data_IF_715397654127
#
_entry.id   IF_715397654127
#
_cell.length_a   1.000
_cell.length_b   1.000
_cell.length_c   1.000
_cell.angle_alpha   90.00
_cell.angle_beta   90.00
_cell.angle_gamma   90.00
#
_symmetry.space_group_name_H-M   'P 1'
#
loop_
_entity.id
_entity.type
_entity.pdbx_description
1 polymer ?
#
# COMPACT_ATOMS: atom_id res chain seq x y z
N UNK A 1 -7.84 -3.30 15.36
CA UNK A 1 -9.01 -4.19 14.76
C UNK A 1 -9.30 -2.45 13.67
N UNK A 2 -8.69 -2.66 13.27
CA UNK A 2 -8.54 -1.23 11.87
C UNK A 2 -10.08 -1.02 11.19
N UNK A 3 -11.35 -2.13 11.52
CA UNK A 3 -12.84 -1.61 11.12
C UNK A 3 -13.09 -1.18 12.06
N UNK A 4 -12.96 -0.83 13.10
CA UNK A 4 -13.80 -0.22 14.36
C UNK A 4 -13.05 0.98 14.33
N UNK A 5 -12.26 1.65 13.88
CA UNK A 5 -11.54 2.54 13.68
C UNK A 5 -12.16 3.45 12.52
N UNK A 6 -12.42 3.17 11.46
CA UNK A 6 -12.89 3.87 10.28
C UNK A 6 -14.03 4.70 10.74
N UNK A 7 -14.32 5.67 10.23
CA UNK A 7 -15.30 6.76 10.49
C UNK A 7 -16.80 6.08 9.72
N UNK A 8 -17.77 5.78 9.69
CA UNK A 8 -19.22 5.10 9.27
C UNK A 8 -19.66 5.78 7.76
N UNK A 9 -18.77 7.07 7.85
CA UNK A 9 -19.10 7.68 6.07
C UNK A 9 -18.06 6.52 5.10
N UNK A 10 -17.09 6.11 5.27
CA UNK A 10 -16.24 4.91 4.64
C UNK A 10 -17.33 4.28 3.60
N UNK A 11 -18.74 3.93 4.20
CA UNK A 11 -19.28 3.50 3.66
C UNK A 11 -19.98 4.14 2.02
N UNK A 12 -19.45 5.35 1.60
CA UNK A 12 -20.11 6.12 0.63
C UNK A 12 -18.94 5.68 -0.28
N UNK A 13 -17.95 5.61 -0.87
CA UNK A 13 -17.20 4.97 -1.53
C UNK A 13 -17.88 3.80 -2.69
N UNK A 14 -18.27 4.24 -3.62
CA UNK A 14 -19.36 3.29 -4.47
C UNK A 14 -18.49 3.64 -5.45
N UNK A 15 -18.23 1.67 -5.92
CA UNK A 15 -17.59 1.02 -7.02
C UNK A 15 -18.47 -0.15 -7.28
N UNK A 16 -17.83 -0.06 -8.92
CA UNK A 16 -18.66 -0.83 -9.69
C UNK A 16 -18.18 -2.76 -9.53
N UNK A 17 -17.02 -2.27 -8.85
CA UNK A 17 -16.18 -3.76 -8.79
C UNK A 17 -16.19 -4.30 -7.44
N UNK A 18 -16.61 -6.09 -7.15
CA UNK A 18 -16.75 -6.13 -6.19
C UNK A 18 -15.44 -6.44 -5.50
N UNK A 19 -14.54 -5.89 -4.66
CA UNK A 19 -13.70 -5.73 -4.07
C UNK A 19 -13.73 -6.61 -2.67
N UNK A 20 -13.16 -8.00 -2.64
CA UNK A 20 -13.50 -8.58 -1.23
C UNK A 20 -12.53 -7.94 -0.39
N UNK A 21 -12.47 -7.60 1.27
CA UNK A 21 -12.33 -7.10 2.12
C UNK A 21 -12.46 -6.05 3.27
N UNK A 22 -11.49 -5.57 3.78
CA UNK A 22 -11.80 -3.71 4.57
C UNK A 22 -11.02 -2.82 4.04
N UNK A 23 -11.53 -1.82 3.55
CA UNK A 23 -10.85 -0.48 3.10
C UNK A 23 -10.60 0.04 4.58
N UNK A 24 -8.56 0.35 4.59
CA UNK A 24 -8.48 1.27 5.59
C UNK A 24 -7.70 2.23 5.47
N UNK A 25 -6.94 2.62 4.32
CA UNK A 25 -6.63 3.73 3.97
C UNK A 25 -7.46 4.99 3.26
N UNK A 26 -8.16 5.91 3.17
CA UNK A 26 -8.15 7.18 2.32
C UNK A 26 -7.25 7.70 1.97
N UNK A 27 -6.59 7.99 0.53
CA UNK A 27 -5.77 9.01 0.48
C UNK A 27 -6.09 9.93 -0.84
N UNK A 28 -5.62 11.06 -1.32
CA UNK A 28 -5.90 12.27 -2.11
C UNK A 28 -6.56 11.26 -2.90
N UNK A 29 -6.10 10.43 -3.53
CA UNK A 29 -6.05 9.31 -4.90
C UNK A 29 -7.35 8.15 -4.97
N UNK A 30 -7.69 8.42 -3.81
CA UNK A 30 -8.88 7.06 -3.17
C UNK A 30 -8.64 6.24 -2.02
N UNK A 31 -9.38 5.04 -2.10
CA UNK A 31 -9.28 4.40 -0.89
C UNK A 31 -8.56 2.74 -1.56
N UNK A 32 -7.49 2.31 -0.69
CA UNK A 32 -7.17 1.16 -0.78
C UNK A 32 -7.98 0.13 0.02
N UNK A 33 -8.10 -1.03 -0.61
CA UNK A 33 -9.06 -2.15 0.05
C UNK A 33 -7.97 -2.91 0.08
N UNK A 34 -7.81 -3.77 1.20
CA UNK A 34 -7.11 -4.98 2.03
C UNK A 34 -7.94 -5.92 2.35
N UNK A 35 -7.28 -7.03 2.50
CA UNK A 35 -7.57 -8.47 3.34
C UNK A 35 -6.66 -8.33 4.08
N UNK A 36 -7.22 -8.57 5.58
CA UNK A 36 -6.17 -9.33 6.52
C UNK A 36 -6.38 -10.62 6.96
N UNK A 37 -5.65 -11.44 6.27
CA UNK A 37 -5.79 -12.41 6.57
C UNK A 37 -4.86 -13.29 7.80
N UNK A 38 -5.46 -14.51 8.13
CA UNK A 38 -4.06 -15.18 9.47
C UNK A 38 -2.86 -15.14 9.14
N UNK A 39 -2.56 -15.37 7.65
CA UNK A 39 -1.12 -15.56 7.30
C UNK A 39 -0.32 -13.97 6.24
N UNK A 40 -1.38 -12.83 5.87
CA UNK A 40 -1.32 -12.22 5.06
C UNK A 40 -2.14 -10.78 5.63
N UNK A 41 -1.99 -9.51 5.21
CA UNK A 41 -1.88 -8.59 4.67
C UNK A 41 -1.73 -8.31 3.28
N UNK A 42 -3.27 -8.26 2.64
CA UNK A 42 -3.32 -8.12 0.43
C UNK A 42 -3.80 -6.83 0.27
N UNK A 43 -3.06 -6.20 -0.75
CA UNK A 43 -3.88 -5.33 -1.24
C UNK A 43 -4.52 -6.28 -2.70
N UNK A 44 -5.85 -5.71 -2.64
CA UNK A 44 -6.52 -6.15 -3.58
C UNK A 44 -7.24 -5.25 -4.65
N UNK A 45 -7.58 -3.77 -4.62
CA UNK A 45 -7.48 -2.76 -5.19
C UNK A 45 -7.71 -1.12 -4.60
N UNK A 46 -8.06 -0.56 -5.61
CA UNK A 46 -7.70 1.00 -5.32
C UNK A 46 -9.50 1.55 -5.91
N UNK A 47 -10.08 2.10 -5.06
CA UNK A 47 -11.69 2.68 -5.44
C UNK A 47 -11.26 4.60 -5.11
N UNK A 48 -11.75 5.54 -6.03
CA UNK A 48 -12.06 6.65 -5.26
C UNK A 48 -12.99 7.07 -4.35
N UNK A 49 -12.83 7.85 -3.33
CA UNK A 49 -14.39 8.09 -3.09
C UNK A 49 -15.96 8.53 -3.33
N UNK A 50 -15.38 8.63 -5.07
CA UNK A 50 -16.70 8.87 -5.49
C UNK A 50 -16.74 8.41 -7.08
N UNK A 51 -18.00 8.67 -7.48
CA UNK A 51 -18.48 7.52 -8.37
C UNK A 51 -18.65 8.24 -9.35
N UNK A 52 -17.97 9.39 -10.00
CA UNK A 52 -18.17 10.24 -10.80
C UNK A 52 -17.09 9.50 -12.32
N UNK A 53 -17.27 10.61 -13.35
CA UNK A 53 -16.58 9.74 -14.64
C UNK A 53 -15.31 9.95 -14.66
N UNK A 54 -14.72 10.56 -13.80
CA UNK A 54 -13.34 10.33 -13.72
C UNK A 54 -12.91 9.51 -12.00
N UNK A 55 -13.74 8.82 -12.31
CA UNK A 55 -13.70 7.62 -10.76
C UNK A 55 -12.48 6.94 -10.96
N UNK A 56 -11.56 6.28 -10.52
CA UNK A 56 -10.82 5.52 -10.21
C UNK A 56 -11.21 3.94 -9.41
N UNK A 57 -11.19 3.09 -10.09
CA UNK A 57 -11.51 1.84 -9.51
C UNK A 57 -10.59 -0.01 -10.59
N UNK A 58 -9.70 0.06 -9.71
CA UNK A 58 -8.26 -0.90 -10.05
C UNK A 58 -8.77 -2.06 -8.88
N UNK A 59 -8.54 -3.02 -9.87
CA UNK A 59 -8.23 -4.32 -9.55
C UNK A 59 -7.07 -4.84 -9.33
N UNK A 60 -6.71 -5.64 -8.46
CA UNK A 60 -5.18 -6.09 -8.47
C UNK A 60 -5.49 -8.11 -8.49
N UNK A 61 -4.80 -8.58 -9.77
CA UNK A 61 -5.01 -9.69 -9.47
C UNK A 61 -4.20 -10.30 -10.29
N UNK A 62 -3.11 -11.15 -9.37
CA UNK A 62 -3.51 -12.06 -7.93
C UNK A 62 -3.51 -10.60 -7.03
N UNK A 63 -4.11 -10.96 -6.13
CA UNK A 63 -3.87 -9.79 -5.08
C UNK A 63 -2.49 -9.31 -4.42
N UNK A 64 -2.05 -8.25 -4.50
CA UNK A 64 -0.24 -7.84 -3.72
C UNK A 64 -0.27 -8.56 -2.18
N UNK A 65 0.98 -9.38 -1.64
CA UNK A 65 0.85 -9.48 -0.58
C UNK A 65 1.70 -8.15 -0.15
N UNK A 66 1.40 -7.85 0.92
CA UNK A 66 2.08 -6.32 1.19
C UNK A 66 2.75 -6.43 2.84
N UNK A 67 1.58 -7.56 3.50
CA UNK A 67 2.64 -7.97 4.87
C UNK A 67 2.57 -9.42 4.64
N UNK A 68 3.49 -10.69 4.67
CA UNK A 68 2.91 -11.53 5.04
C UNK A 68 3.74 -12.31 6.43
N UNK A 69 2.96 -12.90 7.28
CA UNK A 69 2.86 -13.28 8.04
C UNK A 69 3.49 -14.26 9.13
N UNK A 70 4.60 -14.56 10.01
CA UNK A 70 4.72 -13.51 10.97
C UNK A 70 5.57 -12.39 10.68
N UNK A 71 5.77 -11.04 10.50
CA UNK A 71 6.59 -10.47 10.02
C UNK A 71 7.88 -9.90 11.02
N UNK A 72 9.23 -10.57 10.62
CA UNK A 72 10.28 -10.89 11.42
C UNK A 72 11.12 -10.39 10.74
N UNK A 73 12.34 -9.76 11.05
CA UNK A 73 13.82 -9.13 10.46
C UNK A 73 14.77 -10.21 9.68
N UNK A 74 15.00 -9.93 8.72
CA UNK A 74 15.76 -10.67 7.32
C UNK A 74 14.79 -11.19 6.92
N UNK A 75 12.87 -11.32 6.76
CA UNK A 75 12.38 -11.96 6.45
C UNK A 75 12.01 -11.39 4.64
N UNK A 76 11.92 -12.14 3.43
CA UNK A 76 11.93 -11.28 2.47
C UNK A 76 10.48 -12.38 1.52
N UNK A 77 9.74 -11.35 0.86
CA UNK A 77 8.99 -12.41 -0.50
C UNK A 77 8.59 -11.42 -1.54
N UNK A 78 8.21 -11.98 -2.43
CA UNK A 78 7.82 -11.18 -3.55
C UNK A 78 6.55 -11.22 -3.75
N UNK A 79 5.93 -10.58 -4.85
CA UNK A 79 4.47 -10.36 -5.17
C UNK A 79 4.66 -9.94 -6.09
N UNK A 80 3.55 -10.62 -7.34
CA UNK A 80 3.44 -9.74 -9.01
C UNK A 80 2.24 -9.97 -9.08
N UNK A 81 1.93 -8.88 -9.05
CA UNK A 81 0.28 -8.88 -10.05
C UNK A 81 -0.25 -7.50 -11.36
N UNK A 82 -1.48 -8.26 -11.52
CA UNK A 82 -1.58 -7.74 -13.29
C UNK A 82 -2.54 -6.23 -12.70
N UNK A 83 -3.11 -5.01 -12.67
CA UNK A 83 -3.79 -4.16 -13.03
C UNK A 83 -4.36 -3.70 -14.13
N UNK A 84 -5.95 -4.13 -13.60
CA UNK A 84 -7.22 -3.75 -14.40
C UNK A 84 -7.88 -2.38 -14.42
N UNK A 85 -8.70 -1.86 -15.04
CA UNK A 85 -9.97 -1.09 -14.62
C UNK A 85 -9.92 0.28 -14.45
N UNK A 86 -10.78 1.17 -14.18
CA UNK A 86 -10.68 2.55 -14.69
C UNK A 86 -8.97 3.63 -13.65
N UNK A 87 -8.19 4.12 -14.39
CA UNK A 87 -8.03 5.66 -13.70
C UNK A 87 -8.37 6.77 -13.87
N UNK A 88 -9.05 7.23 -12.73
CA UNK A 88 -9.50 8.51 -13.15
C UNK A 88 -10.48 8.59 -14.69
N UNK A 89 -11.03 7.50 -14.80
CA UNK A 89 -11.76 7.68 -15.78
C UNK A 89 -11.29 6.92 -17.16
N UNK A 90 -10.10 6.53 -17.44
CA UNK A 90 -9.40 5.88 -18.10
C UNK A 90 -9.16 4.40 -17.98
N UNK A 91 -9.41 3.76 -18.77
CA UNK A 91 -9.14 2.02 -19.13
C UNK A 91 -7.45 2.32 -18.71
N UNK A 92 -7.71 1.49 -17.86
CA UNK A 92 -5.60 1.16 -17.75
C UNK A 92 -5.18 -0.60 -17.55
N UNK A 93 -4.14 -1.21 -18.19
CA UNK A 93 -4.23 -2.30 -17.93
C UNK A 93 -2.33 -1.84 -17.91
N UNK A 94 -1.89 -2.41 -17.14
CA UNK A 94 -0.30 -2.55 -16.45
C UNK A 94 0.29 -3.92 -15.37
N UNK A 95 1.36 -4.05 -15.55
CA UNK A 95 2.07 -5.15 -14.39
C UNK A 95 2.80 -4.26 -13.41
N UNK A 96 2.87 -4.85 -12.34
CA UNK A 96 3.39 -4.54 -10.91
C UNK A 96 4.24 -6.06 -10.07
N UNK A 97 5.59 -5.71 -9.95
CA UNK A 97 6.03 -6.48 -9.31
C UNK A 97 6.54 -5.92 -8.25
N UNK A 98 6.76 -6.63 -7.10
CA UNK A 98 6.81 -6.51 -5.61
C UNK A 98 7.87 -7.21 -5.46
N UNK A 99 9.26 -6.82 -4.90
CA UNK A 99 9.96 -7.30 -3.60
C UNK A 99 10.01 -6.64 -2.31
N UNK A 100 9.94 -7.49 -1.32
CA UNK A 100 9.89 -6.97 -0.06
C UNK A 100 10.81 -7.42 0.82
N UNK A 101 11.48 -6.62 2.05
CA UNK A 101 12.54 -7.37 2.79
C UNK A 101 12.50 -6.62 4.41
N UNK A 102 12.19 -7.27 5.60
CA UNK A 102 12.06 -6.50 7.13
C UNK A 102 13.80 -6.62 6.87
N UNK A 103 14.41 -5.14 6.93
CA UNK A 103 15.85 -4.99 6.95
C UNK A 103 16.32 -4.45 7.65
N UNK A 104 15.29 -4.06 8.86
CA UNK A 104 16.18 -3.50 10.06
C UNK A 104 14.89 -3.54 11.18
N UNK A 105 15.48 -3.51 12.07
CA UNK A 105 14.70 -2.84 13.51
C UNK A 105 15.00 -1.90 14.40
N UNK A 106 13.65 -1.14 14.67
CA UNK A 106 14.48 0.34 15.60
C UNK A 106 13.42 0.91 16.47
N UNK A 107 12.66 1.89 17.13
CA UNK A 107 12.16 2.92 17.36
C UNK A 107 11.54 3.89 16.48
N UNK A 108 10.56 4.09 16.04
CA UNK A 108 10.10 5.05 15.30
C UNK A 108 9.40 6.07 17.06
N UNK A 109 9.57 7.22 16.25
CA UNK A 109 9.24 8.49 17.36
C UNK A 109 7.90 9.47 17.04
N UNK A 110 6.98 9.08 17.50
CA UNK A 110 5.44 9.40 16.86
C UNK A 110 5.07 10.46 17.89
N UNK A 111 3.96 10.87 17.51
CA UNK A 111 3.47 11.91 18.56
C UNK A 111 2.84 11.31 19.32
N UNK A 112 2.62 9.90 19.74
CA UNK A 112 1.98 8.67 20.90
C UNK A 112 2.90 8.43 21.33
N UNK A 113 4.30 8.77 21.27
CA UNK A 113 5.83 8.82 21.87
C UNK A 113 6.68 7.37 21.15
N UNK A 114 7.44 6.58 21.26
CA UNK A 114 8.34 6.12 21.12
C UNK A 114 7.94 4.21 20.94
N UNK A 115 8.04 3.69 19.66
CA UNK A 115 6.94 2.92 19.06
C UNK A 115 8.18 1.88 18.62
N UNK A 116 8.35 0.48 18.92
CA UNK A 116 8.73 -0.15 18.55
C UNK A 116 8.39 -0.76 16.88
N UNK A 117 9.46 -0.98 16.06
CA UNK A 117 8.99 -1.01 14.73
C UNK A 117 9.98 -1.87 14.12
N UNK A 118 9.48 -2.56 13.22
CA UNK A 118 10.37 -3.28 11.88
C UNK A 118 10.12 -2.55 10.80
N UNK A 119 11.14 -2.22 10.05
CA UNK A 119 11.39 -1.40 8.78
C UNK A 119 11.38 -2.59 7.49
N UNK A 120 10.36 -2.18 6.66
CA UNK A 120 9.66 -3.18 5.35
C UNK A 120 9.78 -2.34 4.11
N UNK A 121 10.98 -2.97 3.68
CA UNK A 121 11.70 -2.16 1.99
C UNK A 121 10.81 -2.37 1.32
N UNK A 122 10.51 -2.11 -0.05
CA UNK A 122 9.87 -2.79 -0.74
C UNK A 122 10.59 -2.36 -2.00
N UNK A 123 10.51 -2.51 -3.44
CA UNK A 123 10.77 -2.26 -4.57
C UNK A 123 9.83 -2.74 -5.18
N UNK A 124 9.03 -1.50 -6.15
CA UNK A 124 7.96 -1.62 -7.18
C UNK A 124 8.74 -1.21 -8.47
N UNK A 125 8.57 -2.09 -9.46
CA UNK A 125 8.86 -2.14 -10.91
C UNK A 125 7.32 -2.35 -11.41
N UNK A 126 6.87 -0.93 -11.92
CA UNK A 126 5.49 -0.75 -12.42
C UNK A 126 5.89 -0.90 -14.17
N UNK A 127 5.45 -1.53 -14.79
CA UNK A 127 5.10 -1.88 -16.72
C UNK A 127 4.18 -1.69 -16.86
N UNK A 128 4.02 -0.57 -17.95
CA UNK A 128 2.86 0.12 -18.70
C UNK A 128 3.25 0.24 -20.28
N UNK A 129 2.91 -1.01 -21.20
CA UNK A 129 3.51 -0.66 -22.34
C UNK A 129 4.83 -1.21 -22.28
N UNK A 130 5.80 -0.19 -22.94
CA UNK A 130 7.43 -0.25 -22.86
C UNK A 130 7.77 0.97 -21.99
N UNK A 131 7.01 1.75 -20.94
CA UNK A 131 7.42 2.29 -19.82
C UNK A 131 7.51 1.35 -18.75
N UNK A 132 8.89 1.27 -18.13
CA UNK A 132 9.19 0.75 -16.90
C UNK A 132 9.56 1.86 -15.95
N UNK A 133 8.73 1.87 -14.47
CA UNK A 133 9.06 2.42 -13.29
C UNK A 133 9.55 1.53 -12.56
N UNK A 134 10.80 1.98 -11.42
CA UNK A 134 11.32 1.46 -10.07
C UNK A 134 10.90 2.64 -9.04
N UNK A 135 10.07 2.06 -7.88
CA UNK A 135 9.55 2.76 -7.10
C UNK A 135 10.41 2.33 -5.77
N UNK A 136 10.94 2.93 -4.51
CA UNK A 136 11.31 2.29 -3.58
C UNK A 136 10.48 2.97 -2.56
N UNK A 137 10.01 2.15 -1.57
CA UNK A 137 9.50 2.44 -0.34
C UNK A 137 10.16 1.89 1.12
N UNK A 138 9.80 2.53 1.98
CA UNK A 138 9.76 1.93 3.74
C UNK A 138 8.69 2.20 4.12
N UNK A 139 8.06 1.23 4.93
CA UNK A 139 7.10 0.99 5.96
C UNK A 139 8.01 0.84 7.06
N UNK A 140 7.25 1.55 8.00
CA UNK A 140 7.76 1.19 9.37
C UNK A 140 6.44 0.47 10.04
N UNK A 141 6.71 -0.74 10.32
CA UNK A 141 5.43 -1.30 10.95
C UNK A 141 5.70 -1.74 12.43
N UNK A 142 4.72 -1.70 13.49
CA UNK A 142 4.45 -1.52 15.08
C UNK A 142 3.33 -3.08 15.05
N UNK A 143 3.80 -3.75 15.74
CA UNK A 143 3.04 -4.71 16.56
C UNK A 143 1.42 -4.37 17.08
N UNK A 144 0.61 -4.44 16.79
CA UNK A 144 -1.05 -3.57 17.15
C UNK A 144 -1.18 -2.70 16.66
N UNK A 145 -0.15 -2.00 15.77
CA UNK A 145 -0.64 -0.43 15.15
C UNK A 145 -0.10 -0.83 13.64
N UNK A 146 0.08 -1.37 13.04
CA UNK A 146 0.53 -2.13 11.22
C UNK A 146 1.10 -0.95 10.92
N UNK A 147 1.17 -0.16 10.13
CA UNK A 147 2.24 1.05 9.83
C UNK A 147 1.83 2.19 10.54
N UNK A 148 2.74 3.10 11.14
CA UNK A 148 2.96 3.73 11.92
C UNK A 148 3.49 5.11 10.84
N UNK A 149 4.33 4.58 9.97
CA UNK A 149 5.09 6.04 9.03
C UNK A 149 5.00 4.57 7.74
N UNK A 150 5.11 5.53 6.21
CA UNK A 150 5.65 4.87 5.20
C UNK A 150 6.47 5.93 4.22
N UNK A 151 7.47 6.06 3.88
CA UNK A 151 8.32 6.90 2.84
C UNK A 151 8.17 5.97 1.30
N UNK A 152 7.59 7.18 0.64
CA UNK A 152 7.85 6.44 -1.19
C UNK A 152 8.78 7.60 -1.80
N UNK A 153 9.89 6.73 -2.42
CA UNK A 153 10.88 7.44 -3.28
C UNK A 153 10.04 8.22 -4.94
N UNK A 154 10.52 9.37 -5.57
CA UNK A 154 10.21 9.28 -6.33
C UNK A 154 10.69 8.64 -7.66
N UNK A 155 9.75 8.17 -8.69
CA UNK A 155 9.65 7.70 -10.03
C UNK A 155 10.78 7.89 -10.73
N UNK A 156 12.01 6.40 -10.69
CA UNK A 156 12.90 6.03 -11.31
C UNK A 156 14.20 6.24 -9.90
N UNK A 157 13.63 5.55 -9.04
CA UNK A 157 15.21 5.39 -8.28
C UNK A 157 15.21 3.73 -8.09
N UNK A 158 16.75 4.01 -7.96
CA UNK A 158 17.33 2.55 -7.69
C UNK A 158 17.94 2.03 -6.20
N UNK A 159 18.24 3.13 -5.50
CA UNK A 159 18.86 3.25 -4.42
C UNK A 159 17.96 2.68 -3.29
N UNK A 160 18.22 2.13 -2.78
CA UNK A 160 17.28 1.49 -1.72
C UNK A 160 17.41 2.64 -0.31
N UNK A 161 18.67 3.22 0.31
CA UNK A 161 18.48 4.07 0.98
C UNK A 161 18.24 5.52 0.11
N UNK A 162 17.38 6.01 -0.25
CA UNK A 162 17.11 7.06 -1.22
C UNK A 162 16.99 8.73 -0.13
N UNK A 163 17.37 9.62 -0.68
CA UNK A 163 17.17 10.99 -0.37
C UNK A 163 16.14 11.49 -0.36
N UNK A 164 14.81 11.92 -1.54
CA UNK A 164 14.29 12.40 -2.10
C UNK A 164 12.98 11.86 -2.19
N UNK A 165 11.65 12.03 -1.13
CA UNK A 165 11.01 11.18 -0.95
C UNK A 165 9.53 12.42 -1.99
N UNK A 166 8.80 10.93 -2.89
CA UNK A 166 7.37 11.70 -3.44
C UNK A 166 6.47 12.08 -2.02
N UNK A 167 6.09 10.82 -1.52
CA UNK A 167 5.73 11.21 -0.73
C UNK A 167 5.61 10.40 0.97
N UNK A 168 5.27 10.95 1.81
CA UNK A 168 5.82 10.74 3.59
C UNK A 168 3.60 10.63 4.18
N UNK A 169 3.64 9.50 5.29
CA UNK A 169 2.84 9.49 5.73
C UNK A 169 2.92 8.82 6.54
N UNK A 170 2.25 9.35 7.96
CA UNK A 170 2.44 9.01 9.16
C UNK A 170 1.58 9.02 10.37
N UNK A 171 1.64 8.18 11.17
CA UNK A 171 0.47 8.77 12.55
C UNK A 171 -0.04 10.48 12.54
N UNK A 172 -0.69 10.60 12.76
CA UNK A 172 -1.09 12.10 13.08
C UNK A 172 -1.92 12.42 14.25
N UNK A 173 -1.62 13.01 15.46
CA UNK A 173 -2.38 13.11 16.47
C UNK A 173 -3.96 13.57 15.98
#
# INVERSE_FOLDING_TARGET
DFTAALPGDHGLVVSTIDLAGTWYESSFLGATYAARLSDAEELRGVVSPSDGITRTELVYDPPVTVLDFPVSEGKTWNSATTITGLAQGVAVFYTEDYAFEVDARGQALTPYGEIEVLRVHSELVRTIGALVTTVQSHSFVAECFGSVATVVSEDQEFEKEFTDAAEVRRLAP
#
